data_IF_777919594702
#
_entry.id   IF_777919594702
#
_cell.length_a   1.000
_cell.length_b   1.000
_cell.length_c   1.000
_cell.angle_alpha   90.00
_cell.angle_beta   90.00
_cell.angle_gamma   90.00
#
_symmetry.space_group_name_H-M   'P 1'
#
loop_
_entity.id
_entity.type
_entity.pdbx_description
1 polymer ?
#
# COMPACT_ATOMS: atom_id res chain seq x y z
N UNK A 1 29.24 30.94 -24.80
CA UNK A 1 30.18 30.56 -25.68
C UNK A 1 30.11 28.76 -24.67
N UNK A 2 29.01 27.87 -25.19
CA UNK A 2 29.11 26.68 -24.33
C UNK A 2 30.09 25.98 -24.85
N UNK A 3 31.45 25.61 -24.01
CA UNK A 3 32.53 24.43 -24.53
C UNK A 3 31.80 23.38 -24.77
N UNK A 4 31.77 22.74 -25.71
CA UNK A 4 31.14 21.75 -26.34
C UNK A 4 32.55 20.25 -26.33
N UNK A 5 32.37 19.99 -25.07
CA UNK A 5 33.12 18.73 -24.72
C UNK A 5 33.15 17.58 -25.89
N UNK A 6 33.72 17.17 -26.68
CA UNK A 6 33.58 16.51 -27.29
C UNK A 6 34.36 15.15 -26.67
N UNK A 7 33.49 14.01 -26.62
CA UNK A 7 33.83 12.89 -26.05
C UNK A 7 34.19 12.00 -27.25
N UNK A 8 35.81 11.73 -26.45
CA UNK A 8 36.71 11.14 -27.18
C UNK A 8 37.53 9.68 -26.99
N UNK A 9 37.67 8.31 -27.66
CA UNK A 9 38.65 7.67 -27.17
C UNK A 9 39.86 7.92 -27.98
N UNK A 10 41.04 8.16 -27.21
CA UNK A 10 41.93 8.46 -28.03
C UNK A 10 43.22 7.00 -27.83
N UNK A 11 44.24 7.21 -28.64
CA UNK A 11 45.30 6.16 -28.65
C UNK A 11 45.67 5.51 -27.26
N UNK A 12 46.64 6.45 -26.96
CA UNK A 12 46.98 6.46 -25.51
C UNK A 12 46.13 5.96 -24.61
N UNK A 13 44.51 6.12 -24.39
CA UNK A 13 43.97 5.10 -23.29
C UNK A 13 43.70 3.45 -24.10
N UNK A 14 44.07 2.99 -25.31
CA UNK A 14 44.17 1.59 -26.21
C UNK A 14 45.48 1.10 -25.90
N UNK A 15 46.33 1.59 -25.17
CA UNK A 15 48.08 1.14 -24.98
C UNK A 15 47.89 1.06 -23.47
N UNK A 16 47.50 1.58 -22.84
CA UNK A 16 46.95 1.51 -21.73
C UNK A 16 45.91 0.20 -21.20
N UNK A 17 44.98 0.21 -22.16
CA UNK A 17 44.60 -1.10 -21.96
C UNK A 17 44.98 -2.46 -22.51
N UNK A 18 45.74 -2.24 -23.36
CA UNK A 18 46.54 -3.42 -24.02
C UNK A 18 47.26 -4.02 -23.04
N UNK A 19 48.15 -3.18 -22.36
CA UNK A 19 49.03 -3.48 -20.99
C UNK A 19 48.71 -4.16 -19.90
N UNK A 20 47.48 -3.54 -19.85
CA UNK A 20 46.12 -3.90 -18.51
C UNK A 20 45.35 -5.24 -18.83
N UNK A 21 46.01 -5.65 -20.16
CA UNK A 21 45.62 -7.22 -20.26
C UNK A 21 43.88 -7.40 -20.65
N UNK A 22 43.34 -6.49 -21.48
CA UNK A 22 41.94 -6.21 -22.35
C UNK A 22 42.12 -7.43 -23.37
N UNK A 23 40.92 -8.59 -23.34
CA UNK A 23 40.70 -9.05 -24.26
C UNK A 23 40.99 -8.57 -25.66
N UNK A 24 41.74 -9.53 -26.44
CA UNK A 24 41.89 -8.61 -27.96
C UNK A 24 40.94 -8.17 -28.86
N UNK A 25 39.76 -9.01 -28.79
CA UNK A 25 38.63 -9.09 -29.63
C UNK A 25 38.13 -7.55 -28.80
N UNK A 26 38.12 -7.58 -28.08
CA UNK A 26 37.24 -5.95 -27.21
C UNK A 26 38.27 -4.52 -27.75
N UNK A 27 39.62 -4.76 -27.47
CA UNK A 27 40.34 -4.05 -27.94
C UNK A 27 40.58 -3.58 -29.59
N UNK A 28 40.25 -4.34 -30.40
CA UNK A 28 39.66 -4.94 -32.05
C UNK A 28 38.33 -3.78 -31.84
N UNK A 29 37.39 -4.07 -31.30
CA UNK A 29 36.00 -3.29 -30.97
C UNK A 29 36.28 -1.94 -30.41
N UNK A 30 37.24 -1.79 -29.51
CA UNK A 30 37.68 -0.02 -29.07
C UNK A 30 38.24 0.65 -30.01
N UNK A 31 39.06 0.13 -30.92
CA UNK A 31 39.99 0.88 -31.95
C UNK A 31 39.04 1.20 -32.62
N UNK A 32 38.38 1.05 -33.10
CA UNK A 32 36.98 1.44 -33.95
C UNK A 32 36.35 2.55 -33.56
N UNK A 33 36.71 2.69 -32.59
CA UNK A 33 35.57 4.00 -31.96
C UNK A 33 36.99 5.17 -31.43
N UNK A 34 38.23 4.94 -31.40
CA UNK A 34 38.96 5.95 -31.65
C UNK A 34 39.00 6.97 -33.01
N UNK A 35 38.94 7.90 -32.08
CA UNK A 35 39.45 9.04 -33.30
C UNK A 35 37.55 9.82 -33.31
N UNK A 36 36.78 8.61 -33.01
CA UNK A 36 35.50 9.44 -33.10
C UNK A 36 35.00 10.34 -32.23
N UNK A 37 34.29 10.89 -32.69
CA UNK A 37 33.81 12.03 -31.68
C UNK A 37 32.24 12.05 -31.86
N UNK A 38 31.83 11.83 -30.80
CA UNK A 38 30.40 11.81 -30.19
C UNK A 38 29.83 13.38 -29.68
N UNK A 39 28.67 13.90 -30.20
CA UNK A 39 27.86 14.87 -29.49
C UNK A 39 27.85 14.92 -28.56
N UNK A 40 27.34 13.55 -28.13
CA UNK A 40 27.06 13.89 -26.43
C UNK A 40 27.53 12.78 -25.40
N UNK A 41 27.59 13.13 -24.32
CA UNK A 41 28.28 11.97 -23.69
C UNK A 41 27.48 10.78 -23.07
N UNK A 42 26.11 11.10 -23.58
CA UNK A 42 25.20 9.67 -23.47
C UNK A 42 25.46 8.57 -24.67
N UNK A 43 25.75 9.43 -25.61
CA UNK A 43 26.13 8.42 -27.05
C UNK A 43 27.29 7.77 -27.10
N UNK A 44 28.72 8.67 -26.30
CA UNK A 44 29.56 7.86 -26.40
C UNK A 44 29.59 6.62 -25.44
N UNK A 45 29.08 6.64 -24.51
CA UNK A 45 28.54 5.66 -23.26
C UNK A 45 27.52 4.73 -23.65
N UNK A 46 27.16 4.74 -24.61
CA UNK A 46 26.24 3.71 -25.45
C UNK A 46 27.34 2.95 -25.97
N UNK A 47 28.18 3.30 -26.78
CA UNK A 47 28.94 2.44 -27.83
C UNK A 47 30.37 2.07 -27.02
N UNK A 48 30.71 2.50 -26.15
CA UNK A 48 31.48 2.00 -24.70
C UNK A 48 30.87 0.96 -23.82
N UNK A 49 29.54 0.80 -23.83
CA UNK A 49 28.66 -0.05 -22.87
C UNK A 49 28.47 -1.36 -23.81
N UNK A 50 28.21 -1.33 -24.88
CA UNK A 50 28.68 -2.79 -25.82
C UNK A 50 29.57 -3.26 -26.34
N UNK A 51 31.23 -2.70 -26.24
CA UNK A 51 31.77 -3.34 -25.75
C UNK A 51 32.54 -3.69 -24.54
N UNK A 52 32.15 -2.97 -23.27
CA UNK A 52 32.58 -3.45 -22.09
C UNK A 52 31.29 -3.72 -21.17
N UNK A 53 30.49 -4.01 -21.60
CA UNK A 53 29.11 -4.90 -20.86
C UNK A 53 29.69 -5.49 -20.07
N UNK A 54 30.62 -6.61 -19.95
CA UNK A 54 31.34 -7.66 -19.55
C UNK A 54 32.52 -7.59 -19.16
N UNK A 55 33.28 -6.50 -18.30
CA UNK A 55 34.39 -6.75 -18.25
C UNK A 55 34.94 -8.24 -17.93
N UNK A 56 35.76 -8.60 -17.83
CA UNK A 56 36.64 -9.76 -17.76
C UNK A 56 37.99 -9.43 -16.91
N UNK A 57 38.57 -8.53 -16.78
CA UNK A 57 40.28 -8.39 -16.34
C UNK A 57 39.95 -6.93 -15.37
N UNK A 58 40.80 -7.04 -14.36
CA UNK A 58 40.68 -5.53 -13.69
C UNK A 58 40.98 -4.39 -14.41
N UNK A 59 41.86 -4.55 -15.62
CA UNK A 59 41.90 -3.43 -16.34
C UNK A 59 40.84 -2.88 -16.91
N UNK A 60 39.87 -3.93 -17.40
CA UNK A 60 38.48 -3.57 -18.34
C UNK A 60 37.25 -2.95 -17.10
N UNK A 61 37.45 -3.67 -15.63
CA UNK A 61 36.84 -2.95 -14.76
C UNK A 61 36.89 -2.20 -14.49
N UNK A 62 38.29 -1.21 -14.48
CA UNK A 62 38.71 0.13 -14.03
C UNK A 62 38.14 1.31 -15.22
N UNK A 63 38.37 0.74 -16.49
CA UNK A 63 37.85 1.34 -17.47
C UNK A 63 36.15 1.32 -17.51
N UNK A 64 35.61 0.43 -17.63
CA UNK A 64 34.03 0.33 -17.23
C UNK A 64 33.52 1.46 -16.66
N UNK A 65 34.24 1.12 -15.20
CA UNK A 65 34.03 1.96 -14.10
C UNK A 65 34.58 3.62 -14.40
N UNK A 66 35.74 3.96 -14.90
CA UNK A 66 35.62 5.04 -14.99
C UNK A 66 34.92 6.07 -16.18
N UNK A 67 34.59 4.90 -17.39
CA UNK A 67 34.16 5.51 -18.56
C UNK A 67 32.95 5.05 -18.85
N UNK A 68 32.14 3.53 -18.41
CA UNK A 68 30.76 2.83 -18.48
C UNK A 68 29.86 3.62 -17.98
N UNK A 69 28.34 2.85 -18.52
CA UNK A 69 27.32 3.72 -17.92
C UNK A 69 27.02 3.31 -16.52
N UNK A 70 27.40 4.13 -15.72
CA UNK A 70 27.30 4.04 -13.86
C UNK A 70 25.91 3.49 -14.07
N UNK A 71 25.82 2.50 -12.76
CA UNK A 71 24.34 2.34 -12.14
C UNK A 71 23.93 3.22 -11.50
N UNK A 72 22.53 3.31 -11.54
CA UNK A 72 21.67 3.96 -11.11
C UNK A 72 21.94 4.07 -9.60
N UNK A 73 22.14 2.94 -8.67
CA UNK A 73 22.20 3.09 -7.29
C UNK A 73 23.79 2.40 -6.88
N UNK A 74 24.38 3.24 -7.99
CA UNK A 74 25.92 3.00 -7.80
C UNK A 74 26.29 1.43 -7.49
N UNK A 75 25.87 0.31 -7.84
CA UNK A 75 26.05 -0.69 -7.96
C UNK A 75 27.09 -1.47 -8.47
N UNK A 76 27.89 -0.31 -9.18
CA UNK A 76 28.74 -1.06 -10.63
C UNK A 76 30.15 -1.88 -9.75
N UNK A 77 30.49 -1.35 -8.38
CA UNK A 77 31.56 -1.89 -7.58
C UNK A 77 31.42 -3.53 -7.13
N UNK A 78 30.24 -3.73 -6.71
CA UNK A 78 29.66 -4.76 -6.15
C UNK A 78 29.22 -5.81 -7.35
N UNK A 79 28.29 -5.59 -8.20
CA UNK A 79 28.02 -6.37 -9.56
C UNK A 79 28.28 -5.51 -10.35
N UNK A 80 29.66 -6.39 -11.20
CA UNK A 80 30.45 -6.12 -12.47
C UNK A 80 29.69 -6.58 -13.78
N UNK A 81 28.63 -7.96 -13.18
CA UNK A 81 27.93 -7.79 -14.44
C UNK A 81 26.99 -7.30 -15.04
N UNK A 82 26.57 -6.56 -16.13
CA UNK A 82 25.83 -5.64 -16.49
C UNK A 82 25.00 -6.04 -16.40
N UNK A 83 23.94 -7.34 -16.64
CA UNK A 83 22.96 -7.86 -17.17
C UNK A 83 22.30 -8.24 -15.50
N UNK A 84 22.65 -8.66 -14.89
CA UNK A 84 22.44 -9.05 -13.28
C UNK A 84 22.32 -7.47 -12.77
N UNK A 85 23.63 -6.91 -12.83
CA UNK A 85 23.02 -5.55 -12.64
C UNK A 85 21.62 -4.75 -12.83
N UNK A 86 21.68 -4.83 -14.07
CA UNK A 86 20.13 -3.67 -14.55
C UNK A 86 18.98 -4.66 -13.95
N UNK A 87 19.34 -6.13 -13.49
CA UNK A 87 17.98 -6.37 -13.22
C UNK A 87 18.02 -6.34 -11.46
N UNK A 88 18.72 -6.20 -10.97
CA UNK A 88 18.74 -6.13 -9.53
C UNK A 88 17.96 -4.84 -8.94
N UNK A 89 18.48 -3.81 -9.99
CA UNK A 89 18.29 -2.57 -10.15
C UNK A 89 16.61 -2.10 -10.12
N UNK A 90 16.43 -2.83 -11.44
CA UNK A 90 14.93 -2.55 -11.80
C UNK A 90 14.17 -3.35 -10.47
N UNK A 91 14.29 -4.56 -9.49
CA UNK A 91 14.07 -5.51 -8.84
C UNK A 91 13.70 -4.54 -7.32
N UNK A 92 15.11 -3.86 -7.36
CA UNK A 92 15.24 -2.97 -5.82
C UNK A 92 14.44 -1.79 -6.15
N UNK A 93 14.01 -1.06 -7.18
CA UNK A 93 13.51 0.22 -8.05
C UNK A 93 11.69 -0.38 -7.89
N UNK A 94 11.43 -1.38 -8.07
CA UNK A 94 10.07 -2.06 -8.17
C UNK A 94 9.56 -2.09 -6.58
N UNK A 95 10.60 -2.92 -5.23
CA UNK A 95 10.45 -3.00 -4.43
C UNK A 95 10.24 -1.43 -3.77
N UNK A 96 11.34 -0.70 -3.98
CA UNK A 96 10.83 0.53 -3.22
C UNK A 96 9.62 1.31 -3.73
N UNK A 97 8.84 1.41 -5.34
CA UNK A 97 8.11 1.62 -5.44
C UNK A 97 6.84 1.03 -5.05
N UNK A 98 6.78 -0.22 -4.23
CA UNK A 98 5.63 -1.33 -4.35
C UNK A 98 5.51 -1.07 -3.04
N UNK A 99 6.55 -0.37 -1.94
CA UNK A 99 7.13 -0.54 -0.59
C UNK A 99 6.17 1.03 -0.03
N UNK A 100 5.99 1.99 -1.25
CA UNK A 100 5.68 3.26 -1.20
C UNK A 100 4.49 3.07 -1.79
N UNK A 101 3.84 2.68 -2.60
CA UNK A 101 2.12 2.31 -2.94
C UNK A 101 1.53 1.52 -1.49
N UNK A 102 2.45 0.65 -0.92
CA UNK A 102 1.66 -0.16 0.22
C UNK A 102 1.76 0.84 1.33
N UNK A 103 2.81 1.51 1.42
CA UNK A 103 3.22 2.38 2.69
C UNK A 103 1.71 3.90 2.34
N UNK A 104 1.99 4.24 1.75
CA UNK A 104 0.69 5.68 1.51
C UNK A 104 -0.46 5.84 0.79
N UNK A 105 -0.83 4.58 -0.44
CA UNK A 105 -1.93 4.64 -0.77
C UNK A 105 -2.37 3.25 -0.62
N UNK A 106 -2.34 1.94 -0.79
CA UNK A 106 -3.25 0.93 -0.46
C UNK A 106 -2.78 0.07 0.33
N UNK A 107 -2.96 -0.47 1.33
CA UNK A 107 -3.01 -1.37 2.43
C UNK A 107 -4.04 -2.61 1.93
N UNK A 108 -3.86 -3.77 1.92
CA UNK A 108 -4.38 -5.06 1.87
C UNK A 108 -4.52 -5.50 3.72
N UNK A 109 -6.04 -5.74 3.73
CA UNK A 109 -6.46 -6.50 5.44
C UNK A 109 -6.92 -7.70 5.09
N UNK A 110 -6.80 -8.48 5.92
CA UNK A 110 -7.84 -9.62 5.47
C UNK A 110 -8.84 -9.83 6.84
N UNK A 111 -10.07 -9.96 6.80
CA UNK A 111 -11.36 -10.13 7.51
C UNK A 111 -11.03 -11.58 8.22
N UNK A 112 -11.17 -11.84 10.01
CA UNK A 112 -11.16 -12.74 10.41
C UNK A 112 -12.36 -13.08 10.84
N UNK A 113 -13.23 -11.92 10.75
CA UNK A 113 -14.15 -12.05 12.29
C UNK A 113 -15.41 -11.70 10.74
N UNK A 114 -16.81 -12.00 11.67
CA UNK A 114 -18.20 -11.72 10.80
C UNK A 114 -18.46 -10.45 11.01
N UNK A 115 -17.84 -9.42 11.83
CA UNK A 115 -18.99 -8.04 12.70
C UNK A 115 -19.24 -7.57 11.73
N UNK A 116 -18.97 -7.39 10.12
CA UNK A 116 -19.10 -6.43 9.12
C UNK A 116 -20.04 -7.18 7.79
N UNK A 117 -20.61 -8.66 8.56
CA UNK A 117 -21.61 -9.33 7.75
C UNK A 117 -22.96 -8.74 7.65
N UNK A 118 -23.18 -8.45 6.48
CA UNK A 118 -23.05 -9.02 5.06
C UNK A 118 -22.20 -8.18 4.00
N UNK A 119 -21.69 -7.33 4.83
CA UNK A 119 -21.05 -5.86 3.56
C UNK A 119 -19.59 -6.78 3.27
N UNK A 120 -19.24 -7.02 4.56
CA UNK A 120 -17.41 -7.83 4.48
C UNK A 120 -18.13 -9.14 5.30
N UNK A 121 -17.56 -10.17 4.74
CA UNK A 121 -17.52 -11.36 5.04
C UNK A 121 -15.97 -11.85 5.72
N UNK A 122 -15.95 -13.07 6.22
CA UNK A 122 -14.64 -13.73 7.09
C UNK A 122 -14.27 -14.10 5.68
N UNK A 123 -12.91 -14.33 5.59
CA UNK A 123 -12.42 -14.20 4.54
C UNK A 123 -12.04 -13.51 3.03
N UNK A 124 -12.92 -12.57 3.55
CA UNK A 124 -12.35 -11.52 2.58
C UNK A 124 -11.58 -10.96 2.51
N UNK A 125 -10.50 -10.71 1.64
CA UNK A 125 -9.24 -9.29 1.84
C UNK A 125 -9.68 -8.92 0.95
N UNK A 126 -9.51 -7.02 1.57
CA UNK A 126 -9.82 -5.68 1.11
C UNK A 126 -9.10 -5.16 0.65
N UNK A 127 -9.07 -3.61 -0.08
CA UNK A 127 -7.66 -3.19 -0.21
C UNK A 127 -8.71 -1.56 0.77
N UNK A 128 -7.70 -1.26 1.11
CA UNK A 128 -8.34 -0.12 2.10
C UNK A 128 -7.33 0.92 1.57
N UNK A 129 -7.68 2.10 1.68
CA UNK A 129 -7.13 3.80 0.89
C UNK A 129 -6.57 4.41 2.36
N UNK A 130 -5.24 4.07 2.34
CA UNK A 130 -4.73 5.37 3.40
C UNK A 130 -4.49 6.68 3.88
N UNK A 131 -4.71 6.90 2.28
CA UNK A 131 -4.47 8.54 2.06
C UNK A 131 -6.01 9.50 1.95
N UNK A 132 -7.02 8.76 2.24
CA UNK A 132 -8.73 9.17 1.95
C UNK A 132 -8.44 10.19 3.28
N UNK A 133 -7.99 10.02 4.24
CA UNK A 133 -7.76 10.82 5.38
C UNK A 133 -6.84 11.67 5.88
N UNK A 134 -5.91 11.71 4.49
CA UNK A 134 -4.46 12.09 4.58
C UNK A 134 -3.45 11.46 4.58
N UNK A 135 -2.12 12.18 3.69
CA UNK A 135 -1.02 11.12 3.98
C UNK A 135 -0.47 11.86 4.79
N UNK A 136 0.13 10.72 5.92
CA UNK A 136 1.02 10.77 7.03
C UNK A 136 2.34 11.42 6.74
N UNK A 137 2.55 12.78 6.87
CA UNK A 137 4.33 12.78 6.34
C UNK A 137 5.03 12.35 7.73
N UNK A 138 6.00 11.29 7.35
CA UNK A 138 6.88 10.67 8.30
C UNK A 138 7.57 11.72 9.32
N UNK A 139 7.66 11.45 10.51
CA UNK A 139 8.39 11.90 12.00
C UNK A 139 7.62 13.04 12.36
N UNK A 140 6.23 13.23 11.85
CA UNK A 140 5.40 14.25 12.23
C UNK A 140 4.05 14.05 12.62
N UNK A 141 2.57 14.84 13.34
CA UNK A 141 1.54 14.09 13.82
C UNK A 141 1.06 14.87 12.45
N UNK A 142 1.66 15.94 11.46
CA UNK A 142 0.61 15.96 10.41
C UNK A 142 0.36 15.27 9.13
N UNK A 143 -0.82 15.39 8.66
CA UNK A 143 -1.67 14.98 7.31
C UNK A 143 -1.63 16.51 6.40
N UNK A 144 -0.58 15.48 5.29
CA UNK A 144 -0.95 16.17 3.79
C UNK A 144 -2.48 16.06 2.92
N UNK A 145 -3.30 17.33 2.96
CA UNK A 145 -4.88 16.56 2.55
C UNK A 145 -5.41 16.32 2.74
N UNK A 146 -5.80 16.63 4.56
CA UNK A 146 -6.66 16.11 5.35
C UNK A 146 -7.98 16.08 4.96
N UNK A 147 -8.92 15.09 4.67
CA UNK A 147 -10.20 15.12 4.17
C UNK A 147 -10.97 14.04 5.70
N UNK A 148 -12.11 14.94 5.85
CA UNK A 148 -12.70 14.84 7.09
C UNK A 148 -13.84 13.18 6.97
N UNK A 149 -13.67 12.46 8.28
CA UNK A 149 -14.49 11.10 8.02
C UNK A 149 -15.78 11.69 7.65
N UNK A 150 -16.50 10.66 7.06
CA UNK A 150 -18.16 10.74 6.73
C UNK A 150 -18.68 9.59 7.59
N UNK A 151 -20.05 9.84 7.97
CA UNK A 151 -20.70 9.09 8.37
C UNK A 151 -21.28 7.88 7.17
N UNK A 152 -21.66 6.68 7.77
CA UNK A 152 -21.01 5.43 6.80
C UNK A 152 -19.57 5.20 6.01
N UNK A 153 -18.77 5.58 5.86
CA UNK A 153 -17.27 5.09 6.06
C UNK A 153 -16.68 4.10 6.52
N UNK A 154 -16.45 3.03 5.89
CA UNK A 154 -15.90 1.50 6.78
C UNK A 154 -14.61 2.15 7.08
N UNK A 155 -14.10 2.15 8.43
CA UNK A 155 -13.16 2.80 8.66
C UNK A 155 -12.35 1.60 9.50
N UNK A 156 -10.88 1.71 9.30
CA UNK A 156 -9.65 0.84 9.57
C UNK A 156 -9.50 1.47 11.03
N UNK A 157 -9.20 1.17 11.98
CA UNK A 157 -8.66 2.15 13.42
C UNK A 157 -7.38 0.81 14.45
N UNK A 158 -6.67 1.30 15.08
CA UNK A 158 -6.59 0.33 16.26
C UNK A 158 -7.42 0.65 17.49
N UNK A 159 -7.36 -0.86 17.62
CA UNK A 159 -8.84 -1.38 18.95
C UNK A 159 -8.29 0.04 20.31
N UNK A 160 -9.02 0.55 20.57
CA UNK A 160 -9.01 1.48 21.69
C UNK A 160 -8.09 0.50 23.16
N UNK A 161 -8.59 -0.53 23.12
CA UNK A 161 -8.40 -0.88 24.20
C UNK A 161 -7.21 -2.26 24.11
N UNK A 162 -6.83 -2.31 22.99
CA UNK A 162 -5.40 -2.82 22.49
C UNK A 162 -5.19 -2.39 21.08
N UNK A 163 -4.48 -1.56 21.20
CA UNK A 163 -3.73 -0.47 20.01
C UNK A 163 -3.02 -1.65 18.82
N UNK A 164 -2.22 -2.91 19.17
CA UNK A 164 -1.76 -3.94 18.63
C UNK A 164 -2.50 -4.26 18.07
N UNK A 165 -4.23 -4.44 18.00
CA UNK A 165 -5.03 -5.00 16.82
C UNK A 165 -5.70 -4.02 16.30
N UNK A 166 -5.93 -4.29 15.03
CA UNK A 166 -6.79 -3.14 14.02
C UNK A 166 -8.24 -4.07 14.03
N UNK A 167 -9.17 -2.74 13.77
CA UNK A 167 -10.61 -3.18 13.78
C UNK A 167 -10.89 -2.19 12.46
N UNK A 168 -12.05 -2.95 12.25
CA UNK A 168 -13.07 -2.40 10.93
C UNK A 168 -14.81 -2.11 11.66
N UNK A 169 -14.93 -1.57 11.07
CA UNK A 169 -16.32 -0.72 11.67
C UNK A 169 -16.67 0.62 10.59
N UNK A 170 -17.88 0.51 10.47
CA UNK A 170 -18.61 1.72 10.03
C UNK A 170 -18.94 2.69 10.85
N UNK A 171 -18.35 4.07 10.87
CA UNK A 171 -18.82 5.39 11.30
C UNK A 171 -20.58 5.40 11.09
N UNK A 172 -21.13 5.51 12.23
CA UNK A 172 -22.39 6.15 12.53
C UNK A 172 -22.67 7.46 12.94
N UNK A 173 -21.64 7.70 13.92
CA UNK A 173 -21.73 9.35 14.59
C UNK A 173 -20.52 10.01 14.62
N UNK A 174 -20.54 11.28 14.20
CA UNK A 174 -19.58 12.22 14.02
C UNK A 174 -19.39 13.11 15.70
N UNK A 175 -18.20 13.46 16.00
CA UNK A 175 -18.09 14.58 16.78
C UNK A 175 -18.99 15.85 16.89
N UNK A 176 -19.72 15.72 18.36
CA UNK A 176 -20.86 16.94 18.00
C UNK A 176 -22.06 16.30 18.08
N UNK A 177 -22.00 14.92 17.49
CA UNK A 177 -23.20 14.53 17.39
C UNK A 177 -23.92 13.38 19.07
N UNK A 178 -25.47 13.31 19.00
CA UNK A 178 -25.78 12.64 20.07
C UNK A 178 -26.10 11.47 19.57
N UNK A 179 -26.16 10.00 20.06
CA UNK A 179 -26.45 8.96 19.76
C UNK A 179 -27.22 8.06 20.88
N UNK A 180 -27.97 7.45 20.00
CA UNK A 180 -28.99 6.91 20.80
C UNK A 180 -29.47 5.33 20.21
N UNK A 181 -30.17 4.43 20.72
CA UNK A 181 -30.20 3.31 19.93
C UNK A 181 -31.77 2.72 20.94
N UNK A 182 -32.29 2.38 20.35
CA UNK A 182 -34.05 1.97 20.74
C UNK A 182 -34.09 0.77 20.09
N UNK A 183 -33.84 -0.59 20.33
CA UNK A 183 -34.59 -1.65 19.67
C UNK A 183 -33.54 -2.07 18.66
N UNK A 184 -33.49 -1.77 17.41
CA UNK A 184 -32.58 -1.50 16.00
C UNK A 184 -32.57 -0.31 15.91
N UNK A 185 -33.09 0.26 15.85
CA UNK A 185 -32.91 1.68 15.47
C UNK A 185 -31.81 2.35 16.26
N UNK A 186 -31.25 3.11 15.18
CA UNK A 186 -29.94 3.90 16.01
C UNK A 186 -30.57 5.31 15.21
N UNK A 187 -30.86 6.30 16.58
CA UNK A 187 -31.06 7.99 16.45
C UNK A 187 -29.87 8.87 16.42
N UNK A 188 -29.62 9.71 15.61
CA UNK A 188 -28.53 11.22 15.67
C UNK A 188 -29.83 12.52 15.66
N UNK A 189 -29.23 12.50 16.60
CA UNK A 189 -29.91 14.12 17.27
C UNK A 189 -31.44 13.89 17.27
N UNK A 190 -31.76 12.84 17.49
CA UNK A 190 -32.91 11.95 18.06
C UNK A 190 -33.83 11.89 16.65
N UNK A 191 -33.33 12.38 15.17
CA UNK A 191 -33.91 11.85 14.25
C UNK A 191 -33.55 10.20 14.26
N UNK A 192 -34.38 9.17 13.52
CA UNK A 192 -33.87 8.19 12.59
C UNK A 192 -32.85 7.56 11.69
N UNK A 193 -31.90 7.38 12.17
CA UNK A 193 -30.96 7.15 11.30
C UNK A 193 -31.57 5.55 10.40
N UNK A 194 -31.53 6.37 8.50
CA UNK A 194 -31.53 5.09 7.52
C UNK A 194 -29.78 4.31 7.20
N UNK A 195 -30.64 3.05 7.58
CA UNK A 195 -29.09 1.95 7.58
C UNK A 195 -29.29 0.76 6.88
N UNK A 196 -29.62 1.37 5.39
CA UNK A 196 -29.61 -0.31 4.59
C UNK A 196 -28.54 -1.32 5.12
N UNK A 197 -27.98 -1.02 5.34
CA UNK A 197 -26.66 -2.14 5.50
C UNK A 197 -26.50 -2.58 6.99
N UNK A 198 -27.55 -2.10 8.13
CA UNK A 198 -27.77 -2.98 9.07
C UNK A 198 -28.06 -4.38 9.16
N UNK A 199 -27.71 -5.29 9.36
CA UNK A 199 -27.90 -6.75 9.53
C UNK A 199 -28.10 -7.05 10.99
N UNK A 200 -29.34 -7.99 10.74
CA UNK A 200 -29.68 -8.68 12.20
C UNK A 200 -29.82 -9.77 12.34
N UNK A 201 -29.01 -10.64 12.60
CA UNK A 201 -28.77 -12.02 12.39
C UNK A 201 -29.95 -13.21 12.75
N UNK A 202 -31.05 -14.01 12.13
CA UNK A 202 -31.89 -14.07 12.34
C UNK A 202 -31.86 -15.26 13.65
N UNK A 203 -30.52 -16.03 13.27
CA UNK A 203 -30.55 -16.78 14.64
C UNK A 203 -30.34 -16.65 15.60
N UNK A 204 -29.33 -15.43 15.60
CA UNK A 204 -28.83 -14.74 16.92
C UNK A 204 -30.18 -13.87 17.61
N UNK A 205 -31.02 -13.59 16.82
CA UNK A 205 -32.25 -12.93 17.31
C UNK A 205 -32.96 -13.60 18.20
N UNK A 206 -33.32 -15.13 16.96
CA UNK A 206 -33.84 -15.92 18.31
C UNK A 206 -33.66 -16.92 19.38
N UNK A 207 -31.97 -16.69 19.17
CA UNK A 207 -30.90 -17.31 20.29
C UNK A 207 -31.12 -16.64 21.59
N UNK A 208 -30.74 -15.05 21.22
CA UNK A 208 -31.15 -14.29 22.80
C UNK A 208 -32.64 -13.43 22.72
N UNK A 209 -33.15 -13.52 21.87
CA UNK A 209 -34.65 -12.45 22.58
C UNK A 209 -36.15 -13.95 22.37
N UNK A 210 -35.57 -14.83 21.99
CA UNK A 210 -36.93 -15.95 21.84
C UNK A 210 -37.91 -15.40 20.19
N UNK A 211 -38.93 -16.24 20.64
CA UNK A 211 -39.77 -16.13 19.35
C UNK A 211 -40.61 -15.05 19.68
N UNK A 212 -40.60 -14.47 20.69
CA UNK A 212 -41.86 -13.32 21.44
C UNK A 212 -40.77 -12.37 21.67
N UNK A 213 -39.45 -12.15 21.69
CA UNK A 213 -38.39 -11.04 22.27
C UNK A 213 -38.35 -9.84 21.27
N UNK A 214 -39.17 -8.70 21.69
CA UNK A 214 -38.68 -7.46 21.22
C UNK A 214 -37.40 -7.41 21.84
N UNK A 215 -36.11 -6.91 20.16
CA UNK A 215 -34.93 -6.50 20.94
C UNK A 215 -34.93 -4.93 21.39
N UNK A 216 -34.86 -5.15 22.67
CA UNK A 216 -35.03 -3.89 23.39
C UNK A 216 -33.65 -3.50 23.64
N UNK A 217 -32.73 -3.30 22.80
CA UNK A 217 -31.41 -2.63 22.84
C UNK A 217 -31.67 -0.98 23.09
N UNK A 218 -31.23 -0.54 24.81
CA UNK A 218 -30.88 0.64 25.14
C UNK A 218 -29.57 1.04 25.12
N UNK A 219 -28.92 2.16 24.17
CA UNK A 219 -27.96 2.87 24.19
C UNK A 219 -28.24 4.47 24.52
N UNK A 220 -27.49 5.33 25.50
CA UNK A 220 -27.55 6.50 25.01
C UNK A 220 -28.65 7.10 25.99
N UNK A 221 -29.05 8.13 25.56
CA UNK A 221 -28.63 9.26 24.78
C UNK A 221 -27.21 10.15 25.07
N UNK A 222 -26.44 9.85 24.34
CA UNK A 222 -24.69 10.10 24.33
C UNK A 222 -24.18 10.81 23.39
N UNK A 223 -23.13 12.10 23.82
CA UNK A 223 -23.08 13.04 22.80
C UNK A 223 -21.77 12.75 22.78
N UNK A 224 -21.29 12.74 21.71
CA UNK A 224 -19.62 12.32 21.00
C UNK A 224 -18.88 13.77 21.45
N UNK A 225 -17.95 13.53 21.97
CA UNK A 225 -16.62 14.76 22.23
C UNK A 225 -16.47 14.81 20.42
N UNK A 226 -15.59 16.57 20.33
CA UNK A 226 -15.67 17.00 18.95
C UNK A 226 -14.26 15.61 18.88
N UNK A 227 -14.12 16.07 17.37
CA UNK A 227 -13.48 14.43 16.68
C UNK A 227 -13.48 12.74 16.97
N UNK A 228 -14.15 12.68 17.98
CA UNK A 228 -14.57 11.27 17.92
C UNK A 228 -15.31 10.69 17.47
N UNK A 229 -15.41 8.91 17.16
CA UNK A 229 -16.33 8.50 15.93
C UNK A 229 -17.35 7.68 16.83
N UNK A 230 -18.40 7.57 16.59
CA UNK A 230 -19.25 6.36 17.29
C UNK A 230 -19.66 5.45 16.16
N UNK A 231 -18.74 4.29 16.34
CA UNK A 231 -18.87 3.26 14.83
C UNK A 231 -19.29 2.08 15.27
N UNK A 232 -19.96 1.09 14.70
CA UNK A 232 -20.13 -0.43 14.87
C UNK A 232 -20.40 -1.36 13.24
N UNK A 233 -20.93 -2.54 13.79
CA UNK A 233 -20.54 -3.54 13.00
C UNK A 233 -21.79 -3.79 12.39
N UNK A 234 -21.96 -3.66 11.18
CA UNK A 234 -23.22 -3.65 10.51
C UNK A 234 -24.03 -5.49 10.18
N UNK A 235 -23.25 -6.31 11.19
CA UNK A 235 -23.49 -7.53 11.41
C UNK A 235 -23.93 -7.26 13.55
N UNK A 236 -25.29 -5.93 13.21
CA UNK A 236 -25.55 -5.79 14.74
C UNK A 236 -25.26 -6.49 15.70
N UNK A 237 -25.96 -7.72 15.89
CA UNK A 237 -25.86 -9.03 16.87
C UNK A 237 -24.76 -9.47 17.37
N UNK A 238 -23.76 -9.48 16.47
CA UNK A 238 -22.43 -10.40 16.09
C UNK A 238 -21.33 -9.11 16.12
N UNK A 239 -20.94 -8.23 16.92
CA UNK A 239 -20.40 -7.13 16.81
C UNK A 239 -19.82 -6.57 18.29
N UNK A 240 -18.31 -6.89 18.65
CA UNK A 240 -17.83 -5.45 19.94
C UNK A 240 -17.82 -4.02 18.88
N UNK A 241 -17.93 -3.73 19.57
CA UNK A 241 -18.25 -1.98 19.00
C UNK A 241 -18.43 -1.15 19.94
N UNK A 242 -18.90 0.02 19.53
CA UNK A 242 -18.78 1.43 20.41
C UNK A 242 -19.83 1.76 21.46
N UNK A 243 -20.56 0.73 21.14
CA UNK A 243 -21.70 0.21 22.24
C UNK A 243 -21.27 -0.84 23.42
N UNK A 244 -19.75 -1.38 23.47
CA UNK A 244 -19.18 -1.86 24.28
C UNK A 244 -17.79 -0.92 25.05
N UNK A 245 -17.00 -0.91 24.52
CA UNK A 245 -15.70 0.03 24.45
C UNK A 245 -15.51 1.74 24.45
N UNK A 246 -16.86 2.32 23.83
CA UNK A 246 -17.00 4.13 23.36
C UNK A 246 -16.67 3.99 22.40
N UNK A 247 -15.82 5.58 22.48
CA UNK A 247 -15.67 5.79 21.63
C UNK A 247 -14.00 5.84 20.73
N UNK A 248 -14.08 5.98 19.26
CA UNK A 248 -12.63 5.95 18.64
C UNK A 248 -12.29 7.33 18.47
N UNK A 249 -10.72 7.83 18.75
CA UNK A 249 -10.01 9.30 18.42
C UNK A 249 -10.45 8.86 16.59
N UNK A 250 -11.25 9.72 15.71
CA UNK A 250 -10.77 10.01 14.59
C UNK A 250 -9.01 10.47 14.23
N UNK A 251 -8.70 10.74 14.59
CA UNK A 251 -7.02 10.76 14.62
C UNK A 251 -6.22 9.44 14.62
N UNK A 252 -6.74 8.49 14.74
CA UNK A 252 -6.38 7.30 15.07
C UNK A 252 -6.81 6.49 13.50
N UNK A 253 -7.74 6.94 12.80
CA UNK A 253 -8.16 5.93 11.58
C UNK A 253 -7.20 6.02 10.56
N UNK A 254 -6.81 4.64 10.78
CA UNK A 254 -5.83 4.21 9.10
C UNK A 254 -6.00 4.40 8.16
N UNK A 255 -7.21 4.54 7.69
CA UNK A 255 -7.96 4.15 6.43
C UNK A 255 -9.08 3.69 6.23
N UNK A 256 -9.61 3.76 4.93
CA UNK A 256 -10.78 3.60 4.73
C UNK A 256 -10.81 2.50 3.80
N UNK A 257 -11.63 1.58 3.97
CA UNK A 257 -11.96 0.15 3.42
C UNK A 257 -13.11 0.48 1.94
N UNK A 258 -12.14 0.06 0.49
CA UNK A 258 -12.47 0.28 -0.28
C UNK A 258 -13.68 -0.95 -1.33
N UNK A 259 -12.75 -2.09 -1.23
CA UNK A 259 -12.73 -3.07 -2.34
C UNK A 259 -12.23 -4.05 -1.56
N UNK A 260 -13.37 -5.10 -2.09
CA UNK A 260 -12.91 -6.58 -1.63
C UNK A 260 -12.17 -6.88 -3.05
N UNK A 261 -10.74 -7.57 -2.78
CA UNK A 261 -9.95 -7.70 -3.96
C UNK A 261 -9.84 -9.83 -3.94
N UNK A 262 -10.04 -10.22 -3.01
CA UNK A 262 -10.18 -11.90 -2.65
C UNK A 262 -11.13 -12.07 -1.88
N UNK A 263 -11.94 -13.26 -2.22
CA UNK A 263 -12.93 -14.12 -1.10
C UNK A 263 -12.04 -15.13 -0.77
N UNK A 264 -12.19 -16.11 0.10
CA UNK A 264 -12.26 -17.24 0.20
C UNK A 264 -12.37 -17.47 1.51
N UNK A 265 -13.67 -18.60 1.65
CA UNK A 265 -14.08 -19.51 2.94
C UNK A 265 -13.09 -19.67 3.62
N UNK A 266 -12.98 -19.54 4.59
CA UNK A 266 -11.56 -20.06 5.84
C UNK A 266 -12.44 -21.77 6.00
N UNK A 267 -13.76 -21.95 6.37
CA UNK A 267 -14.30 -23.42 6.40
C UNK A 267 -14.11 -24.17 5.36
N UNK A 268 -13.88 -23.77 4.38
CA UNK A 268 -13.92 -24.77 2.68
C UNK A 268 -12.22 -24.66 2.75
N UNK A 269 -12.15 -26.29 1.64
CA UNK A 269 -11.05 -26.29 1.01
C UNK A 269 -10.43 -25.16 0.27
N UNK A 270 -9.43 -25.13 0.41
CA UNK A 270 -8.27 -24.32 -0.73
C UNK A 270 -8.91 -24.16 -2.45
N UNK A 271 -9.47 -25.33 -2.91
CA UNK A 271 -9.42 -25.48 -3.92
C UNK A 271 -11.13 -24.93 -4.72
N UNK A 272 -12.42 -25.23 -3.03
CA UNK A 272 -13.48 -24.99 -3.74
C UNK A 272 -13.81 -23.51 -2.82
N UNK A 273 -13.63 -23.12 -2.05
CA UNK A 273 -13.91 -22.25 -0.98
C UNK A 273 -13.81 -20.36 -1.61
N UNK A 274 -13.89 -20.45 -2.61
CA UNK A 274 -13.80 -19.06 -3.60
C UNK A 274 -14.74 -18.67 -3.82
N UNK A 275 -14.82 -17.03 -3.62
CA UNK A 275 -16.30 -16.73 -3.58
C UNK A 275 -16.35 -15.05 -4.44
N UNK A 276 -16.00 -16.14 -5.52
CA UNK A 276 -15.67 -15.12 -6.91
C UNK A 276 -17.08 -13.92 -6.96
N UNK A 277 -18.13 -14.20 -6.17
CA UNK A 277 -19.09 -12.95 -6.49
C UNK A 277 -19.30 -11.74 -5.71
N UNK A 278 -17.91 -12.37 -4.62
CA UNK A 278 -17.70 -10.65 -3.98
C UNK A 278 -16.21 -10.30 -4.47
N UNK A 279 -15.52 -10.55 -5.54
CA UNK A 279 -14.43 -10.26 -5.96
C UNK A 279 -14.75 -8.71 -6.69
N UNK A 280 -14.55 -7.75 -6.68
CA UNK A 280 -14.56 -6.36 -6.71
C UNK A 280 -15.78 -5.77 -6.41
N UNK A 281 -16.64 -6.23 -5.07
CA UNK A 281 -17.50 -5.53 -4.39
C UNK A 281 -16.82 -4.31 -4.00
N UNK A 282 -17.80 -3.32 -4.26
CA UNK A 282 -17.22 -1.89 -3.49
C UNK A 282 -17.50 -1.95 -2.26
N UNK A 283 -17.08 -1.24 -0.98
CA UNK A 283 -17.93 -0.93 0.22
C UNK A 283 -18.03 0.48 0.51
N UNK A 284 -19.25 0.57 0.30
CA UNK A 284 -20.51 1.67 0.55
C UNK A 284 -20.89 2.05 1.71
#
# INVERSE_FOLDING_TARGET
MIFSRSYRLTGASLDELEEGGVPADKLQALKKLVGRSFATRQEYLLHLDEVLAAPTSPAERKLYLKYGRGSFLGLERLIPHRSTREWVEALLFAFVVAALVRTFFFAPFKIPSGSMVPTIAVGDHIFATMYNYGIPVPFTDTKLFPREISRGDIVIFPYPLDPSVDYIKRVVALGGETVSIRGTTVYINNEPLDEPYAYFDPILKLARFGNNGEYMEKFGPVTLPPGMLFVMGDNRLNSRDSREWGFVDGSTVRGRGQIVYWSHNPDESFLSGYQWGRIGTLLR
#
